data_IF_103703832813
#
_entry.id   IF_103703832813
#
_cell.length_a   1.000
_cell.length_b   1.000
_cell.length_c   1.000
_cell.angle_alpha   90.00
_cell.angle_beta   90.00
_cell.angle_gamma   90.00
#
_symmetry.space_group_name_H-M   'P 1'
#
loop_
_entity.id
_entity.type
_entity.pdbx_description
1 polymer ?
#
# COMPACT_ATOMS: atom_id res chain seq x y z
N UNK A 1 3.70 -42.19 50.40
CA UNK A 1 2.58 -42.14 51.72
C UNK A 1 1.77 -41.48 51.17
N UNK A 2 0.69 -42.50 51.13
CA UNK A 2 -0.81 -41.93 50.92
C UNK A 2 -1.65 -41.33 49.92
N UNK A 3 -2.05 -41.93 48.35
CA UNK A 3 -2.92 -43.11 48.24
C UNK A 3 -3.86 -42.48 48.90
N UNK A 4 -5.22 -42.08 47.86
CA UNK A 4 -6.30 -42.23 48.07
C UNK A 4 -7.66 -41.38 47.01
N UNK A 5 -7.83 -42.01 45.68
CA UNK A 5 -9.01 -42.95 44.91
C UNK A 5 -10.19 -42.41 45.58
N UNK A 6 -11.02 -42.58 44.41
CA UNK A 6 -12.65 -42.84 43.75
C UNK A 6 -13.26 -41.86 44.01
N UNK A 7 -14.22 -41.24 43.30
CA UNK A 7 -15.23 -42.29 42.54
C UNK A 7 -15.82 -41.91 41.07
N UNK A 8 -15.90 -42.13 40.19
CA UNK A 8 -16.86 -42.28 38.76
C UNK A 8 -18.42 -41.92 39.41
N UNK A 9 -19.44 -41.08 38.67
CA UNK A 9 -20.91 -41.47 38.55
C UNK A 9 -21.29 -41.16 37.44
N UNK A 10 -21.40 -42.23 36.40
CA UNK A 10 -22.36 -41.79 35.30
C UNK A 10 -24.01 -41.95 35.83
N UNK A 11 -25.05 -41.81 34.55
CA UNK A 11 -25.88 -41.76 34.57
C UNK A 11 -26.78 -40.75 34.05
N UNK A 12 -27.62 -40.80 32.94
CA UNK A 12 -28.01 -41.65 32.58
C UNK A 12 -29.60 -40.49 31.24
N UNK A 13 -29.50 -41.06 30.29
CA UNK A 13 -30.11 -40.11 28.99
C UNK A 13 -31.89 -40.60 29.59
N UNK A 14 -32.38 -39.70 29.14
CA UNK A 14 -34.05 -40.80 28.23
C UNK A 14 -33.96 -39.78 27.01
N UNK A 15 -34.50 -40.70 25.83
CA UNK A 15 -35.29 -40.46 24.33
C UNK A 15 -36.48 -40.62 25.03
N UNK A 16 -37.65 -39.09 23.84
CA UNK A 16 -38.88 -39.59 23.93
C UNK A 16 -39.07 -39.05 22.67
N UNK A 17 -39.96 -39.51 22.10
CA UNK A 17 -40.22 -40.09 20.59
C UNK A 17 -41.41 -38.82 20.19
N UNK A 18 -41.39 -38.84 18.71
CA UNK A 18 -42.87 -38.20 17.85
C UNK A 18 -43.84 -37.79 18.55
N UNK A 19 -44.38 -36.93 17.12
CA UNK A 19 -45.22 -36.95 16.61
C UNK A 19 -45.35 -36.41 15.63
N UNK A 20 -45.36 -36.83 13.95
CA UNK A 20 -45.61 -36.02 12.72
C UNK A 20 -47.84 -36.02 12.93
N UNK A 21 -47.78 -34.78 12.37
CA UNK A 21 -49.18 -34.90 11.79
C UNK A 21 -48.78 -33.83 10.05
N UNK A 22 -49.04 -34.86 9.35
CA UNK A 22 -49.62 -34.21 8.07
C UNK A 22 -50.65 -33.55 7.55
N UNK A 23 -51.22 -31.97 7.27
CA UNK A 23 -52.35 -32.05 6.25
C UNK A 23 -52.16 -30.83 5.66
N UNK A 24 -52.32 -31.79 4.28
CA UNK A 24 -52.46 -31.06 2.81
C UNK A 24 -53.86 -30.29 2.19
N UNK A 25 -53.84 -30.09 0.80
CA UNK A 25 -54.34 -29.34 0.23
C UNK A 25 -54.87 -27.98 0.51
N UNK A 26 -54.96 -26.93 -0.37
CA UNK A 26 -55.46 -26.80 -2.11
C UNK A 26 -55.11 -25.19 -2.52
N UNK A 27 -54.84 -25.69 -3.62
CA UNK A 27 -54.28 -24.43 -4.51
C UNK A 27 -55.83 -23.55 -5.13
N UNK A 28 -55.01 -22.66 -5.04
CA UNK A 28 -55.70 -21.56 -5.80
C UNK A 28 -55.02 -19.99 -6.16
N UNK A 29 -54.63 -20.28 -7.67
CA UNK A 29 -54.26 -19.01 -8.28
C UNK A 29 -54.36 -18.18 -8.29
N UNK A 30 -53.36 -17.01 -8.09
CA UNK A 30 -53.95 -15.74 -9.34
C UNK A 30 -52.38 -14.76 -9.04
N UNK A 31 -52.22 -14.50 -10.34
CA UNK A 31 -50.72 -13.86 -10.49
C UNK A 31 -50.89 -11.94 -9.95
N UNK A 32 -49.35 -11.62 -9.53
CA UNK A 32 -48.80 -10.72 -9.42
C UNK A 32 -48.07 -10.18 -8.95
N UNK A 33 -46.52 -9.56 -9.84
CA UNK A 33 -45.25 -9.10 -9.12
C UNK A 33 -44.53 -9.08 -8.54
N UNK A 34 -43.64 -9.29 -9.24
CA UNK A 34 -42.22 -9.87 -8.94
C UNK A 34 -41.62 -8.56 -7.78
N UNK A 35 -40.97 -9.16 -6.80
CA UNK A 35 -40.29 -7.95 -6.06
C UNK A 35 -39.01 -8.96 -6.09
N UNK A 36 -37.83 -8.83 -6.91
CA UNK A 36 -36.44 -9.72 -6.73
C UNK A 36 -35.67 -9.14 -5.54
N UNK A 37 -35.34 -9.94 -4.58
CA UNK A 37 -34.91 -9.15 -3.77
C UNK A 37 -33.86 -10.29 -4.55
N UNK A 38 -33.06 -9.21 -4.91
CA UNK A 38 -31.50 -9.51 -5.50
C UNK A 38 -30.50 -9.71 -4.48
N UNK A 39 -29.92 -10.40 -3.48
CA UNK A 39 -29.17 -10.12 -3.01
C UNK A 39 -27.38 -9.24 -3.76
N UNK A 40 -27.91 -7.86 -3.82
CA UNK A 40 -26.30 -7.13 -4.07
C UNK A 40 -25.55 -7.33 -2.98
N UNK A 41 -24.78 -8.36 -3.50
CA UNK A 41 -23.00 -8.50 -3.24
C UNK A 41 -22.48 -7.05 -3.80
N UNK A 42 -22.70 -6.10 -3.91
CA UNK A 42 -21.95 -4.88 -3.90
C UNK A 42 -20.35 -4.89 -3.68
N UNK A 43 -19.46 -5.94 -4.63
CA UNK A 43 -18.35 -5.97 -4.75
C UNK A 43 -18.11 -4.65 -5.88
N UNK A 44 -18.28 -3.87 -4.52
CA UNK A 44 -17.51 -2.29 -5.64
C UNK A 44 -16.55 -2.25 -6.10
N UNK A 45 -16.18 -2.94 -7.40
CA UNK A 45 -15.03 -2.56 -8.55
C UNK A 45 -15.13 -1.42 -8.73
N UNK A 46 -13.76 -1.14 -7.37
CA UNK A 46 -13.04 0.21 -7.67
C UNK A 46 -12.48 0.80 -9.39
N UNK A 47 -12.97 2.00 -9.77
CA UNK A 47 -13.10 1.62 -11.09
C UNK A 47 -10.98 1.85 -11.12
N UNK A 48 -11.26 1.10 -12.25
CA UNK A 48 -9.63 1.02 -13.04
C UNK A 48 -9.37 2.61 -13.15
N UNK A 49 -8.93 3.07 -12.20
CA UNK A 49 -8.07 4.39 -13.01
C UNK A 49 -6.58 4.33 -13.11
N UNK A 50 -6.68 4.35 -14.99
CA UNK A 50 -5.49 4.12 -15.28
C UNK A 50 -4.30 5.29 -14.70
N UNK A 51 -3.23 4.14 -13.95
CA UNK A 51 -2.09 5.11 -13.37
C UNK A 51 -1.38 6.40 -14.52
N UNK A 52 -1.59 7.62 -14.59
CA UNK A 52 -0.87 8.30 -15.09
C UNK A 52 0.47 8.47 -15.04
N UNK A 53 1.08 8.08 -16.59
CA UNK A 53 3.06 8.52 -16.07
C UNK A 53 3.07 9.98 -16.42
N UNK A 54 4.33 10.12 -15.74
CA UNK A 54 4.59 11.69 -15.90
C UNK A 54 5.48 11.60 -17.21
N UNK A 55 5.75 12.47 -17.72
CA UNK A 55 6.53 12.59 -19.08
C UNK A 55 7.72 12.80 -18.65
N UNK A 56 8.71 11.10 -19.44
CA UNK A 56 10.52 11.43 -18.91
C UNK A 56 11.02 12.73 -19.10
N UNK A 57 11.87 13.12 -18.57
CA UNK A 57 12.32 13.95 -17.93
C UNK A 57 13.55 13.89 -19.73
N UNK A 58 13.95 15.05 -20.24
CA UNK A 58 14.65 14.86 -21.45
C UNK A 58 16.22 14.17 -21.19
N UNK A 59 16.48 13.72 -20.34
CA UNK A 59 17.69 12.86 -20.39
C UNK A 59 17.33 11.70 -19.85
N UNK A 60 16.40 11.24 -19.57
CA UNK A 60 15.62 10.44 -19.10
C UNK A 60 16.18 9.08 -19.50
N UNK A 61 17.16 8.34 -19.06
CA UNK A 61 17.80 6.87 -19.39
C UNK A 61 16.84 5.64 -19.77
N UNK A 62 16.56 4.95 -20.67
CA UNK A 62 16.76 3.31 -20.96
C UNK A 62 17.30 2.29 -20.85
N UNK A 63 16.77 1.37 -21.00
CA UNK A 63 17.17 -0.48 -21.01
C UNK A 63 16.60 -0.92 -22.00
N UNK A 64 17.38 -1.49 -23.02
CA UNK A 64 17.09 -2.60 -23.89
C UNK A 64 17.80 -3.77 -23.23
N UNK A 65 17.12 -4.72 -23.61
CA UNK A 65 17.53 -6.22 -23.48
C UNK A 65 19.04 -6.59 -24.00
N UNK A 66 19.32 -6.32 -24.57
CA UNK A 66 20.91 -6.01 -25.51
C UNK A 66 21.87 -5.44 -24.20
N UNK A 67 21.09 -4.11 -23.28
CA UNK A 67 22.03 -3.85 -22.62
C UNK A 67 22.23 -4.46 -21.15
N UNK A 68 20.89 -5.04 -20.66
CA UNK A 68 20.93 -5.52 -19.73
C UNK A 68 21.53 -7.17 -19.50
N UNK A 69 21.51 -7.55 -20.66
CA UNK A 69 22.40 -9.12 -21.27
C UNK A 69 20.91 -10.12 -20.74
N UNK A 70 19.37 -10.00 -21.33
CA UNK A 70 18.71 -10.93 -20.96
C UNK A 70 18.26 -11.51 -22.53
N UNK A 71 17.15 -12.58 -22.52
CA UNK A 71 16.89 -12.90 -23.76
C UNK A 71 15.46 -12.79 -23.94
N UNK A 72 15.20 -12.57 -25.56
CA UNK A 72 13.74 -12.28 -25.49
C UNK A 72 12.63 -13.31 -25.15
N UNK A 73 11.60 -13.42 -25.05
CA UNK A 73 10.44 -13.93 -24.43
C UNK A 73 8.94 -13.64 -24.79
N UNK A 74 8.21 -14.30 -24.88
CA UNK A 74 7.00 -14.16 -25.01
C UNK A 74 6.24 -14.18 -23.22
N UNK A 75 6.02 -12.89 -22.59
CA UNK A 75 5.27 -12.91 -21.45
C UNK A 75 4.14 -13.83 -21.02
N UNK A 76 3.33 -14.39 -22.02
CA UNK A 76 2.47 -15.23 -21.76
C UNK A 76 2.72 -16.27 -21.42
N UNK A 77 4.18 -17.06 -22.25
CA UNK A 77 4.70 -18.20 -21.70
C UNK A 77 6.07 -18.26 -20.51
N UNK A 78 5.87 -17.34 -20.26
CA UNK A 78 6.55 -16.64 -18.81
C UNK A 78 6.30 -17.33 -17.36
N UNK A 79 6.83 -17.47 -16.44
CA UNK A 79 6.51 -17.43 -15.03
C UNK A 79 6.97 -15.98 -14.43
N UNK A 80 6.07 -15.20 -14.02
CA UNK A 80 6.52 -14.15 -13.26
C UNK A 80 6.66 -14.72 -12.11
N UNK A 81 7.67 -13.95 -11.00
CA UNK A 81 7.61 -14.02 -9.54
C UNK A 81 7.49 -12.50 -8.88
N UNK A 82 6.96 -12.35 -8.19
CA UNK A 82 6.35 -11.73 -7.19
C UNK A 82 6.94 -11.63 -6.27
N UNK A 83 7.70 -10.55 -5.69
CA UNK A 83 7.97 -10.61 -3.89
C UNK A 83 7.73 -9.08 -3.62
N UNK A 84 6.41 -9.50 -2.49
CA UNK A 84 5.65 -8.50 -1.60
C UNK A 84 6.75 -8.39 0.00
N UNK A 85 6.62 -6.72 -0.22
CA UNK A 85 7.86 -6.30 1.07
C UNK A 85 6.90 -6.52 2.65
N UNK A 86 6.03 -6.40 2.42
CA UNK A 86 5.08 -6.51 3.57
C UNK A 86 3.98 -7.28 3.99
N UNK A 87 3.33 -7.41 5.34
CA UNK A 87 2.32 -7.76 5.66
C UNK A 87 1.33 -7.25 4.42
N UNK A 88 0.53 -7.83 4.34
CA UNK A 88 -1.02 -7.59 3.22
C UNK A 88 -1.86 -7.56 4.22
N UNK A 89 -1.35 -6.11 5.71
CA UNK A 89 -2.43 -5.63 6.81
C UNK A 89 -2.93 -4.51 6.65
N UNK A 90 -2.55 -3.68 5.35
CA UNK A 90 -2.86 -2.47 5.31
C UNK A 90 -3.54 -2.42 4.01
N UNK A 91 -4.25 -1.16 3.66
CA UNK A 91 -5.04 -1.52 2.21
C UNK A 91 -3.79 -1.15 1.08
N UNK A 92 -3.05 -0.32 1.18
CA UNK A 92 -2.21 0.14 0.56
C UNK A 92 -1.34 -1.75 -0.35
N UNK A 93 -0.79 -2.27 0.83
CA UNK A 93 -0.05 -3.42 0.17
C UNK A 93 -1.60 -4.52 -0.29
N UNK A 94 -2.31 -4.48 -0.10
CA UNK A 94 -3.13 -5.46 -0.17
C UNK A 94 -3.76 -4.99 -1.43
N UNK A 95 -3.94 -3.68 -2.07
CA UNK A 95 -4.32 -2.98 -3.48
C UNK A 95 -3.07 -3.23 -4.33
N UNK A 96 -1.94 -3.01 -3.73
CA UNK A 96 -0.41 -3.44 -4.62
C UNK A 96 -0.73 -4.76 -5.19
N UNK A 97 -0.92 -6.18 -4.07
CA UNK A 97 -0.33 -7.19 -4.76
C UNK A 97 -1.78 -7.88 -5.30
N UNK A 98 -3.17 -7.58 -4.96
CA UNK A 98 -4.15 -7.43 -5.84
C UNK A 98 -4.21 -6.51 -7.68
N UNK A 99 -3.43 -5.46 -7.87
CA UNK A 99 -2.86 -5.11 -9.40
C UNK A 99 -2.50 -6.04 -9.84
N UNK A 100 -1.26 -6.55 -8.94
CA UNK A 100 -0.27 -6.99 -9.17
C UNK A 100 -0.98 -9.03 -10.08
N UNK A 101 -1.61 -9.67 -9.16
CA UNK A 101 -2.63 -10.83 -9.44
C UNK A 101 -3.51 -10.83 -10.62
N UNK A 102 -4.46 -9.58 -10.43
CA UNK A 102 -5.05 -9.05 -11.21
C UNK A 102 -4.84 -8.87 -12.92
N UNK A 103 -3.58 -8.58 -13.16
CA UNK A 103 -2.82 -7.82 -14.50
C UNK A 103 -2.89 -9.35 -14.62
N UNK A 104 -1.60 -10.21 -13.57
CA UNK A 104 -1.26 -11.58 -14.81
C UNK A 104 -2.30 -12.34 -14.78
N UNK A 105 -3.90 -12.47 -14.38
CA UNK A 105 -4.64 -13.10 -14.59
C UNK A 105 -5.40 -12.40 -16.13
N UNK A 106 -5.31 -11.16 -16.33
CA UNK A 106 -6.05 -10.57 -17.03
C UNK A 106 -5.19 -11.15 -18.01
N UNK A 107 -3.67 -10.98 -18.24
CA UNK A 107 -2.80 -11.00 -19.74
C UNK A 107 -2.36 -12.91 -19.72
N UNK A 108 -3.10 -13.65 -19.07
CA UNK A 108 -3.33 -15.00 -18.69
C UNK A 108 -1.55 -15.85 -18.19
N UNK A 109 -0.48 -14.50 -17.57
CA UNK A 109 0.60 -15.19 -17.11
C UNK A 109 0.29 -15.79 -16.00
N UNK A 110 1.80 -16.64 -16.00
CA UNK A 110 1.65 -17.75 -14.84
C UNK A 110 2.31 -16.94 -13.82
N UNK A 111 1.73 -16.77 -12.42
CA UNK A 111 2.61 -15.83 -11.89
C UNK A 111 3.16 -16.68 -10.09
N UNK A 112 4.45 -16.03 -9.69
CA UNK A 112 4.51 -17.20 -8.23
C UNK A 112 4.85 -15.57 -7.79
N UNK A 113 4.11 -15.84 -6.33
CA UNK A 113 4.17 -14.66 -5.26
C UNK A 113 4.58 -15.51 -3.88
N UNK A 114 5.17 -14.44 -3.05
CA UNK A 114 6.14 -14.60 -2.36
C UNK A 114 5.86 -13.04 -1.21
N UNK A 115 6.09 -13.23 0.27
CA UNK A 115 5.82 -12.10 1.11
C UNK A 115 6.45 -12.03 2.10
N UNK A 116 7.33 -10.95 2.54
CA UNK A 116 8.62 -11.18 3.25
C UNK A 116 7.70 -11.02 4.54
N UNK A 117 7.02 -10.95 4.77
CA UNK A 117 6.17 -9.91 6.30
C UNK A 117 6.71 -9.27 7.46
N UNK A 118 7.29 -8.22 6.29
CA UNK A 118 8.16 -7.01 7.23
C UNK A 118 9.50 -7.54 7.67
N UNK A 119 10.18 -8.68 6.98
CA UNK A 119 11.18 -9.29 7.45
C UNK A 119 12.18 -9.34 5.89
N UNK A 120 13.35 -8.07 6.21
CA UNK A 120 14.10 -8.05 4.78
C UNK A 120 14.85 -9.16 4.21
N UNK A 121 15.38 -10.25 5.63
CA UNK A 121 16.10 -11.51 5.39
C UNK A 121 15.21 -12.78 5.04
N UNK A 122 14.13 -12.32 5.42
CA UNK A 122 13.06 -13.59 4.89
C UNK A 122 12.83 -13.09 2.74
N UNK A 123 12.60 -11.62 2.91
CA UNK A 123 12.67 -11.36 1.55
C UNK A 123 13.77 -11.47 0.31
N UNK A 124 15.20 -11.54 0.85
CA UNK A 124 16.11 -12.38 0.05
C UNK A 124 15.85 -13.61 -0.48
N UNK A 125 15.75 -14.65 1.34
CA UNK A 125 15.41 -15.66 0.67
C UNK A 125 14.50 -16.06 0.05
N UNK A 126 13.29 -15.39 -0.33
CA UNK A 126 12.11 -15.51 -0.95
C UNK A 126 12.31 -15.70 -2.17
N UNK A 127 13.06 -14.52 -2.56
CA UNK A 127 13.44 -14.23 -4.16
C UNK A 127 14.38 -15.28 -4.90
N UNK A 128 15.04 -15.68 -3.54
CA UNK A 128 16.24 -16.79 -4.45
C UNK A 128 15.73 -18.11 -3.95
N UNK A 129 14.30 -18.38 -3.54
CA UNK A 129 13.44 -19.66 -4.06
C UNK A 129 12.47 -19.18 -5.20
N UNK A 130 12.25 -18.09 -5.41
CA UNK A 130 11.64 -17.77 -6.79
C UNK A 130 12.70 -18.22 -7.86
N UNK A 131 13.47 -17.88 -7.67
CA UNK A 131 14.56 -17.94 -9.06
C UNK A 131 15.06 -19.46 -8.62
N UNK A 132 14.71 -20.05 -7.70
CA UNK A 132 15.35 -21.54 -7.91
C UNK A 132 13.83 -22.50 -8.46
N UNK A 133 12.59 -22.13 -8.29
CA UNK A 133 11.68 -22.52 -9.07
C UNK A 133 11.77 -22.14 -10.39
N UNK A 134 12.66 -21.31 -11.12
CA UNK A 134 12.52 -20.72 -12.51
C UNK A 134 11.73 -20.11 -12.93
N UNK A 135 11.46 -18.98 -12.11
CA UNK A 135 10.54 -17.86 -12.98
C UNK A 135 11.48 -16.97 -13.97
N UNK A 136 10.82 -16.78 -15.09
CA UNK A 136 11.85 -15.70 -16.19
C UNK A 136 11.55 -14.76 -15.97
N UNK A 137 11.34 -13.67 -14.47
CA UNK A 137 11.13 -12.49 -14.84
C UNK A 137 10.61 -12.33 -13.06
N UNK A 138 11.16 -10.88 -12.65
CA UNK A 138 10.62 -10.81 -11.19
C UNK A 138 10.30 -9.20 -11.17
N UNK A 139 8.78 -9.43 -10.35
CA UNK A 139 8.21 -8.27 -10.06
C UNK A 139 8.80 -7.73 -8.72
N UNK A 140 9.72 -6.47 -7.80
CA UNK A 140 9.76 -6.59 -6.74
C UNK A 140 9.34 -5.23 -5.65
N UNK A 141 8.63 -5.41 -5.14
CA UNK A 141 8.16 -4.46 -3.95
C UNK A 141 9.70 -4.37 -2.45
N UNK A 142 10.76 -4.15 -2.95
CA UNK A 142 11.78 -4.05 -2.01
C UNK A 142 11.63 -3.32 -0.56
N UNK A 143 11.76 -4.45 0.91
CA UNK A 143 11.26 -3.93 2.09
C UNK A 143 12.55 -2.68 2.50
N UNK A 144 13.78 -2.72 1.99
CA UNK A 144 14.98 -1.93 2.25
C UNK A 144 15.74 -1.09 0.90
N UNK A 145 16.46 -0.41 1.07
CA UNK A 145 17.09 -0.01 -0.64
C UNK A 145 18.26 -0.62 -0.81
N UNK A 146 18.80 -1.26 1.03
CA UNK A 146 20.19 -2.26 0.76
C UNK A 146 20.14 -3.24 0.64
N UNK A 147 21.23 -4.27 0.41
CA UNK A 147 21.38 -5.47 0.92
C UNK A 147 21.04 -6.45 -0.44
N UNK A 148 20.59 -6.08 -1.46
CA UNK A 148 19.90 -6.85 -2.39
C UNK A 148 20.97 -7.48 -3.32
N UNK A 149 22.40 -7.91 -2.76
CA UNK A 149 23.39 -8.32 -3.89
C UNK A 149 23.50 -9.86 -3.89
N UNK A 150 22.87 -10.03 -3.10
CA UNK A 150 22.57 -12.09 -3.27
C UNK A 150 21.70 -11.87 -4.26
N UNK A 151 21.14 -11.29 -3.99
CA UNK A 151 19.44 -11.16 -5.27
C UNK A 151 19.90 -11.59 -6.62
N UNK A 152 20.66 -10.16 -6.56
CA UNK A 152 21.02 -9.29 -8.01
C UNK A 152 22.16 -10.47 -8.71
N UNK A 153 22.74 -10.55 -8.21
CA UNK A 153 24.02 -11.63 -8.38
C UNK A 153 23.20 -13.09 -8.94
N UNK A 154 22.09 -13.37 -8.32
CA UNK A 154 21.64 -14.37 -8.59
C UNK A 154 20.84 -14.68 -9.66
N UNK A 155 20.33 -13.37 -9.68
CA UNK A 155 19.31 -13.20 -11.17
C UNK A 155 19.97 -12.81 -12.35
N UNK A 156 21.05 -12.23 -12.07
CA UNK A 156 21.77 -11.84 -13.16
C UNK A 156 22.56 -13.27 -13.83
N UNK A 157 22.87 -14.31 -12.55
CA UNK A 157 23.71 -15.24 -13.23
C UNK A 157 22.62 -16.48 -14.28
N UNK A 158 21.47 -15.98 -13.46
CA UNK A 158 20.02 -17.12 -14.58
C UNK A 158 19.64 -15.77 -15.04
N UNK A 159 20.16 -14.52 -16.07
CA UNK A 159 19.75 -14.01 -17.00
C UNK A 159 18.03 -13.56 -16.87
N UNK A 160 17.94 -13.64 -15.53
CA UNK A 160 16.31 -13.30 -15.10
C UNK A 160 16.21 -11.12 -14.84
N UNK A 161 15.23 -10.83 -15.59
CA UNK A 161 15.42 -9.14 -15.35
C UNK A 161 14.29 -8.79 -14.60
N UNK A 162 14.68 -8.09 -13.56
CA UNK A 162 14.37 -7.19 -12.66
C UNK A 162 13.21 -5.82 -12.73
N UNK A 163 12.04 -6.04 -12.73
CA UNK A 163 11.23 -4.51 -12.61
C UNK A 163 10.90 -4.44 -10.74
N UNK A 164 11.76 -3.49 -10.45
CA UNK A 164 11.06 -2.79 -9.05
C UNK A 164 10.00 -2.18 -9.02
N UNK A 165 9.00 -2.23 -8.16
CA UNK A 165 8.01 -1.17 -7.84
C UNK A 165 8.18 -0.65 -6.56
N UNK A 166 7.20 0.94 -6.29
CA UNK A 166 7.12 1.16 -5.12
C UNK A 166 8.06 1.97 -4.65
N UNK A 167 9.61 1.13 -3.87
CA UNK A 167 10.52 1.39 -3.48
C UNK A 167 12.06 1.36 -4.31
N UNK A 168 12.83 2.10 -4.07
CA UNK A 168 14.07 1.75 -5.02
C UNK A 168 15.17 0.73 -4.41
N UNK A 169 15.91 0.07 -4.92
CA UNK A 169 16.83 -0.41 -4.44
C UNK A 169 18.35 0.40 -4.77
N UNK A 170 19.34 0.61 -4.22
CA UNK A 170 20.27 1.02 -4.23
C UNK A 170 21.20 0.23 -4.98
N UNK A 171 21.39 -0.10 -6.58
CA UNK A 171 21.97 -0.10 -7.88
C UNK A 171 21.72 -0.19 -8.86
N UNK A 172 21.97 -0.22 -9.70
CA UNK A 172 22.68 0.07 -10.92
C UNK A 172 21.42 -0.06 -12.10
N UNK A 173 20.53 1.03 -12.54
CA UNK A 173 19.54 0.40 -13.36
C UNK A 173 20.22 -0.05 -14.62
N UNK A 174 19.52 -0.48 -15.77
CA UNK A 174 19.96 -1.32 -16.55
C UNK A 174 21.17 -2.53 -16.34
N UNK A 175 21.50 -2.70 -15.63
CA UNK A 175 22.82 -3.41 -15.30
C UNK A 175 22.29 -4.76 -13.88
N UNK A 176 21.51 -4.14 -13.21
CA UNK A 176 21.12 -4.88 -11.92
C UNK A 176 19.48 -5.35 -11.85
N UNK A 177 18.92 -4.24 -12.20
CA UNK A 177 17.37 -4.10 -12.57
C UNK A 177 16.84 -3.13 -13.68
N UNK A 178 15.93 -3.46 -14.55
CA UNK A 178 15.64 -2.87 -15.37
C UNK A 178 14.73 -1.75 -15.29
N UNK A 179 13.82 -1.90 -14.52
CA UNK A 179 13.60 -0.38 -14.36
C UNK A 179 13.03 -0.45 -13.14
N UNK A 180 12.71 0.85 -12.82
CA UNK A 180 11.63 1.46 -11.51
C UNK A 180 10.48 1.98 -11.43
N UNK A 181 9.56 1.89 -11.01
CA UNK A 181 8.37 2.21 -11.05
C UNK A 181 7.43 2.69 -9.86
N UNK A 182 7.15 3.64 -9.73
CA UNK A 182 6.87 4.50 -8.38
C UNK A 182 6.09 5.87 -8.32
N UNK A 183 6.12 6.40 -7.15
CA UNK A 183 5.57 7.72 -7.09
C UNK A 183 6.82 8.90 -6.96
N UNK A 184 6.70 10.38 -7.32
CA UNK A 184 7.60 11.13 -6.83
C UNK A 184 7.35 11.16 -5.57
N UNK A 185 8.16 10.86 -4.61
CA UNK A 185 8.60 10.42 -3.14
C UNK A 185 8.72 11.80 -2.34
N UNK A 186 9.48 13.06 -3.49
CA UNK A 186 10.47 14.63 -2.38
C UNK A 186 9.26 15.00 -2.58
N UNK A 187 7.85 15.23 -4.41
CA UNK A 187 7.27 15.47 -4.64
C UNK A 187 6.09 15.59 -4.13
N UNK A 188 5.56 14.23 -3.89
CA UNK A 188 4.45 14.20 -2.50
C UNK A 188 4.87 14.66 -0.92
N UNK A 189 5.89 15.04 -0.69
CA UNK A 189 6.46 15.84 0.25
C UNK A 189 6.29 16.89 0.24
N UNK A 190 6.35 17.84 -0.73
CA UNK A 190 6.15 19.31 -0.84
C UNK A 190 5.05 19.40 -0.80
N UNK A 191 4.03 18.59 -1.72
CA UNK A 191 2.98 19.01 -1.99
C UNK A 191 2.20 18.31 -0.41
N UNK A 192 2.13 17.44 0.41
CA UNK A 192 2.32 17.33 1.57
C UNK A 192 1.89 18.45 2.86
N UNK A 193 3.52 19.19 2.66
CA UNK A 193 3.71 21.01 3.47
C UNK A 193 3.06 21.62 2.54
N UNK A 194 2.43 21.78 1.13
CA UNK A 194 1.78 22.63 0.91
C UNK A 194 0.21 22.65 1.12
N UNK A 195 -0.33 21.34 1.71
CA UNK A 195 -1.64 21.29 2.45
C UNK A 195 -1.81 21.19 3.87
N UNK A 196 -0.52 20.85 4.37
CA UNK A 196 0.05 21.54 5.92
C UNK A 196 -0.05 22.80 6.15
N UNK A 197 0.73 24.15 5.27
CA UNK A 197 0.72 25.49 4.97
C UNK A 197 -0.72 25.85 5.30
N UNK A 198 -1.83 25.30 4.16
CA UNK A 198 -3.01 26.47 4.25
C UNK A 198 -3.70 25.55 5.38
N UNK A 199 -3.40 24.64 6.05
CA UNK A 199 -4.62 24.32 6.94
C UNK A 199 -3.88 24.66 8.26
N UNK A 200 -2.65 25.22 8.45
CA UNK A 200 -2.20 25.64 9.56
C UNK A 200 -2.04 27.23 9.70
N UNK A 201 -2.33 28.12 8.71
CA UNK A 201 -1.72 29.00 7.93
C UNK A 201 -0.18 29.77 8.22
N UNK A 202 0.71 28.51 7.78
CA UNK A 202 1.63 29.08 7.33
C UNK A 202 2.48 28.83 8.74
N UNK A 203 1.98 28.70 9.99
CA UNK A 203 3.23 29.05 10.98
C UNK A 203 2.80 27.91 12.55
N UNK A 204 3.43 28.09 13.25
CA UNK A 204 3.25 27.52 14.60
C UNK A 204 4.39 25.87 14.72
N UNK A 205 3.78 24.72 15.57
CA UNK A 205 4.56 23.63 15.70
C UNK A 205 3.82 22.47 14.52
N UNK A 206 5.08 21.68 14.39
CA UNK A 206 4.05 20.51 13.67
C UNK A 206 5.13 19.15 14.02
N UNK A 207 4.48 17.95 13.79
CA UNK A 207 4.89 17.14 13.81
C UNK A 207 5.34 16.16 12.88
N UNK A 208 6.04 15.31 12.45
CA UNK A 208 6.24 14.20 11.18
C UNK A 208 6.31 13.10 12.29
N UNK A 209 5.10 12.28 11.48
CA UNK A 209 5.17 10.55 12.06
C UNK A 209 5.83 9.95 10.77
N UNK A 210 6.84 9.50 11.05
CA UNK A 210 8.67 8.91 9.76
C UNK A 210 7.18 7.52 9.97
N UNK A 211 8.01 6.91 8.37
CA UNK A 211 7.59 5.51 7.75
C UNK A 211 8.68 5.05 8.44
N UNK A 212 9.09 3.70 7.88
CA UNK A 212 9.81 2.64 8.16
C UNK A 212 11.16 3.33 7.86
N UNK A 213 12.19 2.95 8.53
CA UNK A 213 13.61 3.17 8.42
C UNK A 213 14.29 2.46 7.23
N UNK A 214 14.95 2.90 6.45
CA UNK A 214 16.03 1.65 5.25
C UNK A 214 15.39 1.86 4.47
N UNK A 215 14.35 2.32 4.09
CA UNK A 215 13.83 2.46 2.17
C UNK A 215 14.08 4.17 2.18
N UNK A 216 14.00 4.43 0.60
CA UNK A 216 14.02 5.92 -0.10
C UNK A 216 12.24 6.26 0.22
N UNK A 217 11.80 5.65 0.59
CA UNK A 217 10.22 6.57 0.75
C UNK A 217 10.15 7.52 1.73
N UNK A 218 10.35 7.43 3.19
CA UNK A 218 10.73 7.81 4.59
C UNK A 218 11.69 9.09 4.24
N UNK A 219 12.80 8.58 3.90
CA UNK A 219 13.71 9.66 3.52
C UNK A 219 13.06 10.35 2.65
N UNK A 220 12.96 10.28 1.40
CA UNK A 220 12.01 11.36 0.26
C UNK A 220 11.04 12.53 0.85
N UNK A 221 9.87 11.52 0.78
CA UNK A 221 8.80 12.23 1.58
C UNK A 221 9.22 13.53 3.15
N UNK A 222 10.23 13.46 3.55
CA UNK A 222 10.71 13.61 5.05
C UNK A 222 11.44 15.06 4.18
N UNK A 223 12.26 14.97 3.46
CA UNK A 223 13.10 15.49 2.63
C UNK A 223 11.95 16.64 2.28
N UNK A 224 10.90 16.27 1.27
CA UNK A 224 10.11 16.85 0.59
C UNK A 224 9.61 18.24 1.31
N UNK A 225 9.13 17.37 2.39
CA UNK A 225 8.54 18.06 3.07
C UNK A 225 8.85 19.00 4.46
N UNK A 226 10.42 18.80 4.97
CA UNK A 226 10.61 19.92 5.63
C UNK A 226 11.37 21.10 4.43
N UNK A 227 11.89 20.69 3.57
CA UNK A 227 12.48 21.27 2.16
C UNK A 227 11.35 23.05 1.98
N UNK A 228 9.92 21.92 1.67
CA UNK A 228 9.23 23.42 1.26
C UNK A 228 8.61 23.98 2.52
N UNK A 229 8.08 23.68 3.77
CA UNK A 229 8.22 24.29 4.95
C UNK A 229 9.22 25.59 4.95
N UNK A 230 10.48 24.82 4.58
CA UNK A 230 11.36 26.03 5.03
C UNK A 230 11.41 27.15 3.49
N UNK A 231 10.98 26.98 2.54
CA UNK A 231 11.00 27.55 1.64
C UNK A 231 9.73 28.26 1.19
N UNK A 232 8.80 27.58 2.08
CA UNK A 232 7.36 28.84 1.87
C UNK A 232 7.38 29.50 3.41
N UNK A 233 7.37 28.75 4.12
CA UNK A 233 6.53 29.21 5.29
C UNK A 233 7.34 28.63 6.55
N UNK A 234 8.39 29.61 6.69
CA UNK A 234 9.82 29.43 8.01
C UNK A 234 9.26 29.72 9.45
N UNK A 235 8.09 30.02 9.59
CA UNK A 235 7.47 30.10 10.49
C UNK A 235 6.90 28.95 11.27
N UNK A 236 6.48 28.03 10.58
CA UNK A 236 6.02 26.77 10.79
C UNK A 236 6.99 25.53 11.29
N UNK A 237 7.18 25.07 12.31
CA UNK A 237 8.16 24.77 12.69
C UNK A 237 8.05 23.28 13.05
N UNK A 238 8.90 22.37 12.34
CA UNK A 238 8.89 21.15 12.69
C UNK A 238 9.78 20.68 14.04
N UNK A 239 8.80 20.61 15.01
CA UNK A 239 9.67 20.47 16.78
C UNK A 239 9.28 19.17 16.69
N UNK A 240 9.26 17.94 16.33
CA UNK A 240 9.12 16.29 17.03
C UNK A 240 9.00 15.43 15.30
N UNK A 241 9.72 14.46 15.67
CA UNK A 241 10.18 13.52 14.33
C UNK A 241 10.29 12.39 15.25
N UNK A 242 9.10 11.06 14.87
CA UNK A 242 9.43 9.69 15.21
C UNK A 242 8.26 8.74 14.36
N UNK A 243 9.32 7.67 13.78
CA UNK A 243 8.95 6.42 13.32
C UNK A 243 7.70 5.70 13.77
N UNK A 244 6.66 6.10 12.87
CA UNK A 244 5.33 4.93 13.48
C UNK A 244 5.38 3.72 12.10
N UNK A 245 6.37 3.52 12.01
CA UNK A 245 6.71 2.29 10.88
C UNK A 245 5.60 2.12 9.65
N UNK A 246 4.76 3.35 9.08
CA UNK A 246 3.77 3.24 8.43
C UNK A 246 2.84 2.17 9.03
N UNK A 247 2.39 1.87 10.38
CA UNK A 247 2.11 0.92 10.82
C UNK A 247 0.64 1.88 11.95
N UNK A 248 -0.70 1.72 12.09
CA UNK A 248 -1.82 2.50 12.38
C UNK A 248 -1.71 2.68 13.78
N UNK A 249 -1.41 1.36 15.08
CA UNK A 249 -0.93 1.30 16.43
C UNK A 249 0.43 2.15 16.59
N UNK A 250 1.54 1.94 15.83
CA UNK A 250 2.29 2.49 15.84
C UNK A 250 2.10 4.09 16.06
N UNK A 251 1.42 4.70 14.90
CA UNK A 251 0.87 6.04 14.63
C UNK A 251 -0.02 6.84 15.58
N UNK A 252 -0.82 6.31 16.41
CA UNK A 252 -1.31 6.35 17.23
C UNK A 252 -0.79 6.23 18.83
N UNK A 253 0.41 5.32 19.08
CA UNK A 253 1.30 5.46 20.40
C UNK A 253 1.99 6.66 19.99
N UNK A 254 2.56 6.94 18.87
CA UNK A 254 3.41 8.03 19.24
C UNK A 254 2.83 9.43 19.58
N UNK A 255 1.19 9.34 18.32
CA UNK A 255 0.95 10.61 18.55
C UNK A 255 0.21 10.75 19.81
N UNK A 256 -0.10 9.76 20.80
CA UNK A 256 -0.52 9.68 22.44
C UNK A 256 0.91 10.83 23.09
N UNK A 257 1.95 10.25 23.10
CA UNK A 257 3.44 10.85 23.10
C UNK A 257 3.08 12.23 23.32
N UNK A 258 3.26 12.91 21.36
CA UNK A 258 3.19 13.90 20.93
C UNK A 258 2.35 14.83 21.35
N UNK A 259 1.51 14.56 22.04
CA UNK A 259 0.06 15.41 22.25
C UNK A 259 0.35 15.83 24.05
N UNK A 260 1.25 15.07 24.73
CA UNK A 260 1.35 14.85 25.93
C UNK A 260 3.01 16.04 26.24
N UNK A 261 3.93 15.65 25.02
CA UNK A 261 5.36 16.72 25.31
C UNK A 261 4.84 17.73 25.04
N UNK A 262 4.15 18.06 23.76
CA UNK A 262 3.93 19.32 22.73
C UNK A 262 2.41 19.53 22.66
N UNK A 263 1.93 19.91 23.73
CA UNK A 263 0.24 20.84 23.87
C UNK A 263 0.06 21.53 22.71
N UNK A 264 0.95 22.08 22.27
CA UNK A 264 1.27 23.31 21.24
C UNK A 264 0.80 22.70 20.20
N UNK A 265 1.21 21.71 19.78
CA UNK A 265 0.90 21.39 18.36
C UNK A 265 0.31 21.42 17.27
N UNK A 266 0.03 21.79 16.13
CA UNK A 266 -0.91 22.23 15.29
C UNK A 266 -1.06 21.38 14.28
N UNK A 267 -0.17 20.90 13.70
CA UNK A 267 0.00 20.01 13.14
C UNK A 267 0.66 18.64 12.96
N UNK A 268 -0.26 17.71 12.29
CA UNK A 268 0.73 16.31 11.98
C UNK A 268 1.01 16.18 10.50
N UNK A 269 1.76 16.20 9.98
CA UNK A 269 2.00 15.29 8.79
C UNK A 269 2.57 13.54 9.09
N UNK A 270 1.84 12.65 8.79
CA UNK A 270 2.13 11.71 8.66
C UNK A 270 2.15 10.91 7.18
N UNK A 271 3.31 10.16 7.27
CA UNK A 271 4.27 9.45 6.03
C UNK A 271 3.01 8.91 5.09
N UNK A 272 2.12 8.18 6.18
CA UNK A 272 1.00 7.76 5.38
C UNK A 272 -0.14 7.51 6.07
N UNK A 273 -1.43 7.24 5.27
CA UNK A 273 -2.55 7.54 6.07
C UNK A 273 -2.83 6.05 7.23
N UNK A 274 -2.29 4.96 7.44
CA UNK A 274 -2.11 4.35 8.44
C UNK A 274 -2.02 4.99 9.66
N UNK A 275 -0.54 5.68 9.59
CA UNK A 275 -0.26 6.37 11.03
C UNK A 275 -1.22 7.56 11.41
N UNK A 276 -1.68 8.13 9.84
CA UNK A 276 -2.41 9.29 9.99
C UNK A 276 -3.97 8.96 10.60
N UNK A 277 -4.87 8.23 10.53
CA UNK A 277 -5.51 7.28 10.79
C UNK A 277 -5.79 7.09 12.54
N UNK A 278 -4.04 6.21 12.81
CA UNK A 278 -3.66 6.06 14.02
C UNK A 278 -3.72 7.86 14.65
N UNK A 279 -3.08 8.52 14.18
CA UNK A 279 -3.26 10.20 15.05
C UNK A 279 -4.81 10.69 15.27
N UNK A 280 -5.77 10.27 14.07
CA UNK A 280 -6.62 10.85 14.63
C UNK A 280 -7.43 9.82 15.55
N UNK A 281 -7.38 8.56 15.83
CA UNK A 281 -7.75 7.98 17.34
C UNK A 281 -7.13 7.87 18.42
N UNK A 282 -5.85 8.41 18.33
CA UNK A 282 -5.14 9.17 19.94
C UNK A 282 -5.81 10.41 19.81
N UNK A 283 -6.27 11.62 19.31
CA UNK A 283 -6.58 12.67 19.50
C UNK A 283 -8.22 12.85 19.83
N UNK A 284 -8.55 11.74 18.88
CA UNK A 284 -10.56 10.98 19.80
C UNK A 284 -10.37 10.83 20.97
N UNK A 285 -9.14 9.76 21.48
CA UNK A 285 -8.75 9.52 22.76
C UNK A 285 -8.30 10.24 23.47
N UNK A 286 -7.98 11.72 23.28
CA UNK A 286 -7.63 12.16 24.45
C UNK A 286 -8.82 13.72 24.13
N UNK A 287 -9.84 13.68 23.91
CA UNK A 287 -10.87 14.24 23.56
C UNK A 287 -11.24 15.71 23.07
N UNK A 288 -9.89 15.72 21.65
CA UNK A 288 -9.88 16.72 20.81
C UNK A 288 -11.14 16.65 20.17
N UNK A 289 -11.63 17.65 19.33
CA UNK A 289 -12.31 17.75 18.23
C UNK A 289 -11.59 17.49 16.69
N UNK A 290 -12.19 17.35 15.79
CA UNK A 290 -11.60 17.43 14.55
C UNK A 290 -11.51 18.89 14.12
N UNK A 291 -10.32 19.16 13.99
CA UNK A 291 -9.89 20.42 12.96
C UNK A 291 -8.74 21.29 14.50
N UNK A 292 -8.41 20.40 15.58
CA UNK A 292 -8.03 21.37 16.80
C UNK A 292 -6.77 20.67 16.62
N UNK A 293 -6.03 19.85 15.73
CA UNK A 293 -5.05 19.77 15.21
C UNK A 293 -5.01 19.32 13.47
N UNK A 294 -4.62 19.71 12.79
CA UNK A 294 -4.24 19.49 11.53
C UNK A 294 -3.74 18.53 10.86
N UNK A 295 -4.11 17.59 10.02
CA UNK A 295 -3.54 16.11 9.75
C UNK A 295 -3.85 16.18 8.55
N UNK A 296 -2.18 16.60 7.70
CA UNK A 296 -1.83 15.71 6.58
C UNK A 296 -1.17 14.30 6.11
N UNK A 297 -1.86 13.39 5.44
CA UNK A 297 -1.36 12.27 5.05
C UNK A 297 -1.22 11.73 3.75
N UNK A 298 -0.21 10.63 3.71
CA UNK A 298 0.04 10.15 1.77
C UNK A 298 -0.72 8.24 1.97
N UNK A 299 -1.09 8.23 0.68
CA UNK A 299 -1.65 7.24 0.53
C UNK A 299 -3.00 7.29 -0.72
N UNK A 300 -3.98 7.36 -0.07
CA UNK A 300 -5.14 7.85 -0.83
C UNK A 300 -6.21 6.50 -0.78
N UNK A 301 -5.80 6.16 0.99
CA UNK A 301 -6.98 5.28 0.88
C UNK A 301 -8.18 5.71 1.75
N UNK A 302 -9.53 4.57 1.07
CA UNK A 302 -11.00 5.13 1.40
C UNK A 302 -10.78 5.77 2.79
N UNK A 303 -10.51 4.88 3.72
CA UNK A 303 -11.26 5.61 5.26
C UNK A 303 -9.96 7.21 5.19
N UNK A 304 -8.60 7.04 4.73
CA UNK A 304 -7.99 8.36 5.57
C UNK A 304 -8.83 9.57 4.26
N UNK A 305 -9.18 9.27 3.50
CA UNK A 305 -10.16 10.18 2.26
C UNK A 305 -11.50 10.40 3.07
N UNK A 306 -12.23 9.36 3.70
CA UNK A 306 -13.08 9.65 4.81
C UNK A 306 -13.25 10.30 5.69
N UNK A 307 -12.02 10.33 6.32
CA UNK A 307 -11.36 11.22 7.24
C UNK A 307 -11.56 12.39 7.06
N UNK A 308 -11.23 13.26 5.68
CA UNK A 308 -11.63 14.67 5.45
C UNK A 308 -13.19 14.60 5.30
N UNK A 309 -13.68 13.77 4.90
CA UNK A 309 -15.15 13.82 5.00
C UNK A 309 -15.57 14.37 5.94
N UNK A 310 -14.88 13.65 7.13
CA UNK A 310 -15.37 13.99 8.70
C UNK A 310 -14.72 15.10 9.28
N UNK A 311 -13.95 15.82 8.53
CA UNK A 311 -13.36 17.01 8.90
C UNK A 311 -11.67 16.93 9.97
N UNK A 312 -11.90 14.70 10.33
CA UNK A 312 -10.56 15.03 11.29
C UNK A 312 -9.37 14.51 10.13
N UNK A 313 -9.18 14.71 8.86
CA UNK A 313 -7.60 14.91 7.94
C UNK A 313 -7.57 16.22 7.11
N UNK A 314 -6.91 17.17 7.06
CA UNK A 314 -7.32 18.22 6.14
C UNK A 314 -6.99 18.09 5.10
N UNK A 315 -6.05 16.55 4.48
CA UNK A 315 -5.66 16.59 2.67
C UNK A 315 -4.84 15.22 2.94
N UNK A 316 -4.84 14.39 1.81
CA UNK A 316 -3.94 13.55 1.31
C UNK A 316 -3.70 13.43 0.13
N UNK A 317 -2.38 12.92 0.14
CA UNK A 317 -1.53 12.96 -0.97
C UNK A 317 -1.66 11.39 -1.37
N UNK A 318 -2.46 11.24 -3.10
CA UNK A 318 -2.83 9.70 -3.57
C UNK A 318 -1.09 9.27 -3.64
N UNK A 319 -0.68 8.27 -3.54
CA UNK A 319 0.63 7.32 -3.42
C UNK A 319 -0.70 5.79 -4.29
N UNK A 320 -0.55 5.67 -5.27
CA UNK A 320 -1.15 5.16 -6.19
C UNK A 320 -0.51 3.42 -6.28
N UNK A 321 -1.19 2.54 -5.22
CA UNK A 321 -0.74 1.15 -5.17
C UNK A 321 -1.05 0.47 -6.42
N UNK A 322 -1.57 0.36 -7.55
CA UNK A 322 -1.99 -0.49 -8.54
C UNK A 322 -0.89 -0.57 -9.30
N UNK A 323 0.33 -0.95 -9.39
CA UNK A 323 1.23 -1.07 -9.88
C UNK A 323 1.05 -2.35 -11.29
N UNK A 324 0.33 -3.30 -11.37
CA UNK A 324 0.20 -4.23 -12.39
C UNK A 324 0.56 -3.79 -13.53
N UNK A 325 -0.41 -3.32 -13.77
CA UNK A 325 -0.22 -2.88 -15.49
C UNK A 325 0.73 -2.38 -15.85
N UNK A 326 1.29 -1.44 -14.99
CA UNK A 326 2.37 -0.49 -15.38
C UNK A 326 3.71 -1.90 -15.63
N UNK A 327 3.57 -2.49 -14.58
CA UNK A 327 4.90 -3.55 -14.21
C UNK A 327 4.74 -4.64 -15.46
N UNK A 328 3.69 -5.40 -15.72
CA UNK A 328 3.34 -6.14 -17.06
C UNK A 328 3.51 -5.44 -17.74
N UNK A 329 3.20 -4.19 -18.01
CA UNK A 329 3.45 -3.46 -19.78
C UNK A 329 5.07 -3.04 -19.74
N UNK A 330 5.89 -2.77 -18.57
CA UNK A 330 7.44 -2.62 -19.55
C UNK A 330 8.04 -4.32 -18.89
N UNK A 331 7.53 -5.02 -18.36
CA UNK A 331 8.17 -6.02 -18.75
C UNK A 331 8.14 -7.08 -19.88
N UNK A 332 6.46 -6.68 -20.41
CA UNK A 332 6.65 -7.33 -22.01
C UNK A 332 6.89 -6.82 -23.02
N UNK A 333 6.96 -5.15 -23.22
CA UNK A 333 8.12 -4.14 -23.94
C UNK A 333 9.25 -4.81 -23.93
N UNK A 334 9.84 -4.96 -22.80
CA UNK A 334 11.34 -4.98 -22.57
C UNK A 334 11.61 -6.25 -22.90
N UNK A 335 11.13 -7.70 -22.74
CA UNK A 335 11.31 -8.97 -23.16
C UNK A 335 10.77 -9.23 -24.70
N UNK A 336 9.88 -8.47 -25.27
CA UNK A 336 10.26 -8.07 -26.95
C UNK A 336 11.10 -7.30 -27.50
N UNK A 337 12.13 -6.65 -26.92
CA UNK A 337 13.28 -6.05 -27.03
C UNK A 337 13.41 -4.75 -28.19
N UNK A 338 11.73 -3.74 -27.41
CA UNK A 338 11.64 -2.58 -27.34
C UNK A 338 12.38 -1.85 -25.94
N UNK A 339 12.77 -0.87 -25.87
CA UNK A 339 13.01 -0.10 -25.21
C UNK A 339 12.60 0.75 -23.89
N UNK A 340 12.91 0.24 -22.59
CA UNK A 340 11.69 0.79 -21.17
C UNK A 340 12.97 2.19 -20.93
N UNK A 341 11.76 2.73 -20.17
CA UNK A 341 12.59 4.06 -19.21
C UNK A 341 13.25 3.25 -17.65
N UNK A 342 13.96 3.65 -17.44
CA UNK A 342 14.90 3.08 -15.95
C UNK A 342 13.96 3.58 -15.04
N UNK A 343 13.49 4.45 -15.01
CA UNK A 343 12.55 5.37 -14.37
C UNK A 343 11.41 5.86 -14.90
N UNK A 344 10.20 5.29 -14.31
CA UNK A 344 8.59 5.46 -14.42
C UNK A 344 8.21 5.86 -13.20
N UNK A 345 7.37 7.36 -13.70
CA UNK A 345 7.17 8.17 -12.46
C UNK A 345 5.78 8.34 -12.55
N UNK A 346 5.30 7.94 -11.75
CA UNK A 346 3.56 7.81 -11.70
C UNK A 346 3.27 9.10 -10.88
N UNK A 347 1.87 10.13 -11.87
CA UNK A 347 1.43 11.06 -11.76
C UNK A 347 0.44 10.92 -10.55
N UNK A 348 0.79 11.43 -9.16
CA UNK A 348 0.12 11.19 -8.27
C UNK A 348 -1.42 12.13 -7.82
N UNK A 349 -2.92 11.98 -7.61
CA UNK A 349 -3.62 13.12 -7.45
C UNK A 349 -3.37 14.11 -5.85
N UNK A 350 -4.46 14.08 -5.16
CA UNK A 350 -4.91 14.83 -3.81
C UNK A 350 -6.01 14.82 -3.53
N UNK A 351 -6.50 14.52 -2.49
CA UNK A 351 -7.37 14.67 -1.23
C UNK A 351 -8.10 15.41 -0.78
N UNK A 352 -8.81 16.54 -1.28
CA UNK A 352 -8.96 18.26 -0.22
C UNK A 352 -10.24 17.92 0.33
N UNK A 353 -10.75 18.70 1.12
CA UNK A 353 -11.88 19.03 1.53
C UNK A 353 -12.89 19.34 0.17
N UNK A 354 -12.36 19.81 -1.05
CA UNK A 354 -13.60 20.38 -2.20
C UNK A 354 -13.81 18.99 -3.04
N UNK A 355 -13.01 18.28 -3.08
CA UNK A 355 -13.11 16.69 -3.99
C UNK A 355 -12.86 15.64 -2.96
N UNK A 356 -12.71 15.36 -1.68
CA UNK A 356 -13.11 13.73 -1.23
C UNK A 356 -14.53 13.40 -1.29
N UNK A 357 -15.25 14.27 -0.88
CA UNK A 357 -16.39 13.26 -0.88
C UNK A 357 -16.64 12.98 -2.39
N UNK A 358 -16.22 13.96 -3.46
CA UNK A 358 -17.09 13.13 -4.94
C UNK A 358 -16.14 12.13 -5.00
N UNK A 359 -14.81 12.30 -5.81
CA UNK A 359 -13.73 11.49 -5.45
C UNK A 359 -13.80 9.91 -4.52
N UNK A 360 -14.37 10.02 -3.01
CA UNK A 360 -14.69 8.58 -2.41
C UNK A 360 -14.17 7.15 -2.98
N UNK A 361 -14.89 7.29 -4.22
CA UNK A 361 -15.15 6.00 -4.78
C UNK A 361 -14.04 5.99 -5.97
N UNK A 362 -12.64 6.72 -5.68
CA UNK A 362 -11.49 6.68 -6.65
C UNK A 362 -10.57 6.06 -5.54
N UNK A 363 -10.41 6.45 -4.32
CA UNK A 363 -9.93 5.81 -3.11
C UNK A 363 -10.17 4.08 -3.38
N UNK A 364 -8.75 3.68 -2.37
CA UNK A 364 -9.15 2.37 -2.21
C UNK A 364 -8.82 1.28 -1.47
#
# INVERSE_FOLDING_TARGET
>A
MQRTTHRRRLLARPVVVSLAVAVALTATSCAKSEDDASNDSSTSAAADSEQKVASPAPDAKTCTIDAYGAEKLDLKSATVGFSQSEKEANPFRIAETQSIKDEAKKRGVKLLTANAQSQFSKQISDVQDLLAKGVDLLVIAPLNSDGWDPVLQAAAAKKVPIVTIDRKINATACKDYVSFIASDFVEQGKRAADQMIEATGGKGEVAILLGAAGNNVTTERTKGFKDQIAAKAPDLKVVFEQTGDFAREKGQQVTEQLIQSNPGIKGIYAENDEMGLGAVAALKGAGKKAGDIEIVTVDGTRNAVQGIVDGWISGVIESNPRFGPLAFQTLDTFTQGQEVSQDIIIEDGAYTADNAKGDLGKAY
#
